data_IF_770938881776
#
_entry.id   IF_770938881776
#
_cell.length_a   1.000
_cell.length_b   1.000
_cell.length_c   1.000
_cell.angle_alpha   90.00
_cell.angle_beta   90.00
_cell.angle_gamma   90.00
#
_symmetry.space_group_name_H-M   'P 1'
#
loop_
_entity.id
_entity.type
_entity.pdbx_description
1 polymer ?
#
# COMPACT_ATOMS: atom_id res chain seq x y z
N UNK A 1 -32.29 -92.96 -18.97
CA UNK A 1 -33.52 -93.38 -17.24
C UNK A 1 -32.62 -91.82 -16.65
N UNK A 2 -33.92 -91.05 -16.52
CA UNK A 2 -34.53 -90.75 -15.63
C UNK A 2 -33.89 -90.52 -14.47
N UNK A 3 -33.91 -89.64 -13.58
CA UNK A 3 -34.31 -89.27 -12.16
C UNK A 3 -32.80 -88.99 -11.16
N UNK A 4 -32.91 -88.10 -10.32
CA UNK A 4 -33.69 -86.99 -9.65
C UNK A 4 -33.04 -85.79 -8.68
N UNK A 5 -33.02 -84.88 -8.32
CA UNK A 5 -33.14 -84.00 -7.32
C UNK A 5 -32.22 -83.84 -6.37
N UNK A 6 -32.11 -82.29 -6.02
CA UNK A 6 -31.77 -81.39 -4.99
C UNK A 6 -31.06 -81.95 -3.83
N UNK A 7 -29.71 -81.01 -3.33
CA UNK A 7 -29.94 -80.83 -1.78
C UNK A 7 -29.50 -78.94 -2.22
N UNK A 8 -29.83 -78.46 -1.29
CA UNK A 8 -29.62 -76.76 -0.87
C UNK A 8 -28.41 -76.86 -0.16
N UNK A 9 -27.59 -75.35 -0.10
CA UNK A 9 -26.68 -75.11 0.73
C UNK A 9 -26.56 -73.40 0.32
N UNK A 10 -27.63 -72.52 1.44
CA UNK A 10 -27.54 -71.14 1.36
C UNK A 10 -26.56 -70.63 1.83
N UNK A 11 -25.78 -69.74 1.36
CA UNK A 11 -24.50 -68.73 1.57
C UNK A 11 -25.04 -67.64 1.45
N UNK A 12 -25.66 -66.76 2.19
CA UNK A 12 -26.35 -65.37 1.70
C UNK A 12 -24.77 -64.49 2.24
N UNK A 13 -23.73 -64.06 1.27
CA UNK A 13 -23.21 -63.13 1.77
C UNK A 13 -23.37 -61.51 1.66
N UNK A 14 -23.66 -61.33 3.17
CA UNK A 14 -24.11 -59.84 3.45
C UNK A 14 -22.64 -59.12 3.34
N UNK A 15 -22.86 -58.34 2.15
CA UNK A 15 -21.84 -57.03 2.24
C UNK A 15 -22.28 -55.88 2.66
N UNK A 16 -21.71 -55.49 3.79
CA UNK A 16 -22.31 -54.08 4.14
C UNK A 16 -21.13 -53.57 3.43
N UNK A 17 -22.00 -53.08 1.89
CA UNK A 17 -21.83 -51.47 1.88
C UNK A 17 -21.81 -50.94 2.94
N UNK A 18 -21.12 -50.13 3.58
CA UNK A 18 -20.37 -48.91 4.52
C UNK A 18 -20.66 -47.65 3.52
N UNK A 19 -22.42 -47.37 2.62
CA UNK A 19 -22.51 -45.78 2.94
C UNK A 19 -22.16 -44.65 3.29
N UNK A 20 -21.00 -44.30 3.29
CA UNK A 20 -20.56 -43.25 4.22
C UNK A 20 -21.26 -41.67 3.36
N UNK A 21 -22.29 -41.97 3.59
CA UNK A 21 -23.39 -40.25 3.11
C UNK A 21 -22.92 -40.14 4.28
N UNK A 22 -21.28 -38.98 4.52
CA UNK A 22 -21.47 -37.68 4.93
C UNK A 22 -22.50 -36.95 4.68
N UNK A 23 -23.72 -36.51 5.16
CA UNK A 23 -24.51 -35.43 5.09
C UNK A 23 -23.93 -34.42 5.34
N UNK A 24 -23.66 -33.24 4.74
CA UNK A 24 -23.07 -32.07 4.42
C UNK A 24 -24.10 -31.55 5.78
N UNK A 25 -23.07 -31.44 6.96
CA UNK A 25 -23.24 -30.54 8.42
C UNK A 25 -23.71 -29.13 7.87
N UNK A 26 -25.20 -28.78 7.38
CA UNK A 26 -25.13 -27.34 7.20
C UNK A 26 -24.87 -26.67 8.95
N UNK A 27 -23.69 -26.36 9.19
CA UNK A 27 -23.29 -25.74 9.95
C UNK A 27 -22.15 -24.22 9.90
N UNK A 28 -22.63 -23.61 8.96
CA UNK A 28 -22.75 -21.74 9.39
C UNK A 28 -22.87 -20.84 7.99
N UNK A 29 -23.85 -20.27 8.28
CA UNK A 29 -24.14 -19.62 7.10
C UNK A 29 -22.64 -18.35 6.74
N UNK A 30 -21.53 -18.93 6.10
CA UNK A 30 -20.35 -19.26 5.25
C UNK A 30 -20.75 -17.24 4.57
N UNK A 31 -20.95 -16.34 4.98
CA UNK A 31 -20.60 -15.19 3.79
C UNK A 31 -19.08 -15.42 3.28
N UNK A 32 -19.23 -15.74 1.70
CA UNK A 32 -18.63 -15.49 0.99
C UNK A 32 -17.28 -14.74 1.57
N UNK A 33 -15.91 -14.92 1.83
CA UNK A 33 -15.24 -13.84 1.63
C UNK A 33 -15.17 -13.06 0.62
N UNK A 34 -15.29 -11.59 0.52
CA UNK A 34 -15.01 -10.17 -0.21
C UNK A 34 -13.79 -10.59 -1.24
N UNK A 35 -13.46 -10.27 -1.62
CA UNK A 35 -12.42 -10.42 -2.38
C UNK A 35 -12.00 -9.30 -3.33
N UNK A 36 -10.61 -8.46 -3.15
CA UNK A 36 -10.54 -7.39 -3.67
C UNK A 36 -10.95 -5.87 -3.37
N UNK A 37 -11.17 -4.54 -3.57
CA UNK A 37 -11.28 -3.51 -3.75
C UNK A 37 -11.51 -3.13 -2.23
N UNK A 38 -10.61 -3.68 -1.49
CA UNK A 38 -9.96 -3.60 0.25
C UNK A 38 -9.88 -1.93 0.23
N UNK A 39 -10.73 -1.23 1.39
CA UNK A 39 -11.14 -0.51 2.26
C UNK A 39 -10.20 -0.59 3.79
N UNK A 40 -10.00 0.74 4.44
CA UNK A 40 -9.55 0.64 5.36
C UNK A 40 -11.02 0.11 6.45
N UNK A 41 -10.62 -0.57 7.48
CA UNK A 41 -12.18 -0.46 8.39
C UNK A 41 -12.35 0.54 9.19
N UNK A 42 -13.65 0.86 9.34
CA UNK A 42 -13.66 1.79 10.38
C UNK A 42 -13.20 1.69 11.78
N UNK A 43 -12.29 2.99 12.21
CA UNK A 43 -11.65 2.83 13.40
C UNK A 43 -12.40 2.64 14.26
N UNK A 44 -11.80 2.06 15.71
CA UNK A 44 -13.10 2.55 17.12
C UNK A 44 -12.86 3.70 17.45
N UNK A 45 -13.56 4.36 18.40
CA UNK A 45 -12.86 5.74 18.80
C UNK A 45 -11.55 5.97 19.29
N UNK A 46 -11.38 7.29 18.37
CA UNK A 46 -9.49 7.63 18.57
C UNK A 46 -9.35 7.23 19.98
N UNK A 47 -8.00 6.34 20.61
CA UNK A 47 -7.58 6.56 21.51
C UNK A 47 -6.42 7.27 22.26
N UNK A 48 -5.88 7.78 20.71
CA UNK A 48 -4.93 9.15 21.41
C UNK A 48 -5.25 10.36 20.51
N UNK A 49 -5.09 11.25 21.17
CA UNK A 49 -4.91 12.94 20.72
C UNK A 49 -3.67 13.58 20.75
N UNK A 50 -2.27 12.55 20.82
CA UNK A 50 -0.58 12.75 21.22
C UNK A 50 -0.30 13.53 19.71
N UNK A 51 0.39 14.12 19.70
CA UNK A 51 0.74 14.30 18.37
C UNK A 51 0.59 14.99 17.23
N UNK A 52 -0.96 15.50 17.36
CA UNK A 52 -1.32 15.82 16.55
C UNK A 52 -0.95 17.67 16.30
N UNK A 53 -1.30 17.78 14.74
CA UNK A 53 -1.03 18.84 14.32
C UNK A 53 -1.87 19.80 14.51
N UNK A 54 -1.95 20.95 15.32
CA UNK A 54 -3.22 22.12 15.27
C UNK A 54 -3.49 22.62 14.55
N UNK A 55 -4.71 23.29 13.69
CA UNK A 55 -5.03 23.42 12.69
C UNK A 55 -5.33 22.49 11.60
N UNK A 56 -4.69 21.49 11.54
CA UNK A 56 -5.03 20.60 10.31
C UNK A 56 -6.44 19.51 10.82
N UNK A 57 -7.13 19.38 10.88
CA UNK A 57 -8.64 18.54 11.06
C UNK A 57 -8.71 17.70 10.49
N UNK A 58 -8.55 17.73 9.18
CA UNK A 58 -8.64 17.05 8.01
C UNK A 58 -6.92 16.75 7.39
N UNK A 59 -7.01 15.20 7.18
CA UNK A 59 -5.53 15.36 5.77
C UNK A 59 -5.97 13.81 5.35
N UNK A 60 -6.33 13.79 4.38
CA UNK A 60 -6.44 12.38 3.28
C UNK A 60 -4.94 11.89 2.74
N UNK A 61 -4.10 12.44 2.72
CA UNK A 61 -2.72 11.83 2.22
C UNK A 61 -1.39 12.56 2.65
N UNK A 62 -0.30 12.04 2.75
CA UNK A 62 1.03 13.00 3.57
C UNK A 62 2.31 12.05 2.61
N UNK A 63 3.04 12.93 2.27
CA UNK A 63 4.71 12.55 2.40
C UNK A 63 5.37 13.66 2.43
N UNK A 64 6.72 12.79 2.83
CA UNK A 64 7.87 13.47 3.08
C UNK A 64 9.13 13.91 1.70
N UNK A 65 9.53 14.82 2.01
CA UNK A 65 10.80 15.42 1.40
C UNK A 65 11.97 15.88 2.19
N UNK A 66 12.79 15.32 2.95
CA UNK A 66 13.89 15.91 3.89
C UNK A 66 12.81 16.27 5.11
N UNK A 67 12.86 18.01 5.15
CA UNK A 67 12.04 18.03 6.69
C UNK A 67 10.76 18.85 6.07
N UNK A 68 10.33 18.72 4.92
CA UNK A 68 9.42 18.83 3.92
C UNK A 68 8.19 18.26 4.02
N UNK A 69 6.85 18.44 4.67
CA UNK A 69 5.78 17.82 4.81
C UNK A 69 4.60 18.09 3.33
N UNK A 70 4.58 17.32 2.66
CA UNK A 70 3.32 17.12 1.51
C UNK A 70 2.15 17.04 2.03
N UNK A 71 1.14 17.48 2.82
CA UNK A 71 -0.30 17.54 3.16
C UNK A 71 -1.37 18.35 2.49
N UNK A 72 -1.98 16.59 1.91
CA UNK A 72 -3.33 17.03 1.44
C UNK A 72 -4.53 17.25 2.17
N UNK A 73 -5.26 17.98 2.01
CA UNK A 73 -6.43 18.47 2.77
C UNK A 73 -7.49 18.75 1.87
N UNK A 74 -8.89 18.51 2.72
CA UNK A 74 -9.73 18.54 1.41
C UNK A 74 -10.02 19.94 0.56
N UNK A 75 -9.10 21.50 1.27
CA UNK A 75 -8.72 22.56 0.79
C UNK A 75 -7.69 22.66 -0.47
N UNK A 76 -6.81 21.34 -0.68
CA UNK A 76 -5.63 21.65 -1.38
C UNK A 76 -4.29 20.63 -1.01
N UNK A 77 -3.45 21.11 -1.21
CA UNK A 77 -2.16 20.82 -0.98
C UNK A 77 -1.28 21.69 -0.08
N UNK A 78 -0.78 21.14 1.43
CA UNK A 78 -0.41 22.14 2.21
C UNK A 78 1.44 21.86 2.00
N UNK A 79 2.51 22.52 1.59
CA UNK A 79 3.75 21.90 1.45
C UNK A 79 4.77 22.84 2.62
N UNK A 80 5.26 22.44 3.47
CA UNK A 80 6.31 22.96 4.31
C UNK A 80 6.67 22.30 5.31
N UNK A 81 7.65 22.71 6.62
CA UNK A 81 8.21 22.28 7.51
C UNK A 81 7.07 22.26 8.65
N UNK A 82 6.92 21.22 9.56
CA UNK A 82 6.60 20.96 10.39
C UNK A 82 5.78 22.19 11.18
N UNK A 83 6.58 23.13 11.60
CA UNK A 83 6.51 24.62 12.00
C UNK A 83 5.82 25.33 11.35
N UNK A 84 6.26 25.57 10.04
CA UNK A 84 4.96 26.34 9.20
C UNK A 84 3.95 25.88 9.28
N UNK A 85 3.49 24.51 8.89
CA UNK A 85 2.34 23.85 8.92
C UNK A 85 1.39 24.23 10.48
N UNK A 86 2.26 24.32 11.37
CA UNK A 86 1.77 24.40 12.55
C UNK A 86 1.16 25.47 12.86
N UNK A 87 1.60 26.47 12.54
CA UNK A 87 1.75 28.03 12.65
C UNK A 87 0.81 28.77 11.24
N UNK A 88 0.41 27.70 10.17
CA UNK A 88 -0.33 28.17 9.15
C UNK A 88 0.19 28.97 7.85
N UNK A 89 1.36 28.82 7.90
CA UNK A 89 2.51 29.92 7.05
C UNK A 89 2.68 28.84 5.73
N UNK A 90 2.69 27.58 5.98
CA UNK A 90 2.78 26.69 4.76
C UNK A 90 2.11 27.57 3.39
N UNK A 91 2.88 27.16 2.81
CA UNK A 91 1.93 27.39 0.90
C UNK A 91 1.40 26.30 0.94
N UNK A 92 -0.01 26.82 0.72
CA UNK A 92 -1.28 25.74 0.37
C UNK A 92 -1.51 26.23 -1.44
N UNK A 93 -1.11 24.90 -2.24
CA UNK A 93 -1.54 24.62 -3.55
C UNK A 93 -2.52 24.46 -3.90
N UNK A 94 -3.70 25.17 -5.02
CA UNK A 94 -4.77 24.40 -5.05
C UNK A 94 -4.49 23.73 -5.86
N UNK A 95 -4.91 22.38 -5.63
CA UNK A 95 -4.89 21.05 -6.86
C UNK A 95 -6.84 20.87 -6.50
N UNK A 96 -6.91 19.92 -7.61
CA UNK A 96 -8.19 19.57 -8.01
C UNK A 96 -8.70 18.25 -6.87
N UNK A 97 -9.74 17.76 -6.20
CA UNK A 97 -9.88 17.21 -5.04
C UNK A 97 -9.49 15.73 -5.49
N UNK A 98 -10.29 14.89 -7.00
CA UNK A 98 -9.99 13.99 -7.65
C UNK A 98 -7.98 13.60 -7.97
N UNK A 99 -7.23 14.34 -7.75
CA UNK A 99 -6.02 14.21 -7.54
C UNK A 99 -5.63 12.76 -6.59
N UNK A 100 -4.51 12.18 -7.12
CA UNK A 100 -4.25 10.92 -6.31
C UNK A 100 -3.08 10.90 -5.58
N UNK A 101 -2.66 9.77 -5.23
CA UNK A 101 -1.71 10.10 -3.71
C UNK A 101 -0.59 10.29 -4.34
N UNK A 102 -0.18 11.02 -3.04
CA UNK A 102 1.00 12.06 -3.30
C UNK A 102 2.46 11.10 -3.20
N UNK A 103 3.37 11.00 -3.93
CA UNK A 103 4.75 10.21 -3.64
C UNK A 103 5.47 11.41 -3.63
N UNK A 104 6.79 10.98 -2.99
CA UNK A 104 8.23 11.72 -2.82
C UNK A 104 9.49 11.44 -3.22
N UNK A 105 9.94 11.77 -4.03
CA UNK A 105 11.66 11.59 -4.78
C UNK A 105 12.41 12.77 -4.38
N UNK A 106 13.82 12.49 -3.67
CA UNK A 106 14.77 13.57 -3.46
C UNK A 106 13.96 14.62 -2.69
N UNK A 107 13.70 15.43 -3.38
CA UNK A 107 12.88 16.61 -3.02
C UNK A 107 12.10 17.09 -3.88
N UNK A 108 11.51 16.37 -4.59
CA UNK A 108 10.34 16.53 -5.22
C UNK A 108 9.13 15.52 -5.18
N UNK A 109 7.85 16.16 -4.87
CA UNK A 109 6.69 15.44 -4.58
C UNK A 109 5.93 15.42 -5.58
N UNK A 110 5.30 14.03 -6.13
CA UNK A 110 4.63 13.92 -7.44
C UNK A 110 3.18 14.18 -7.04
N UNK A 111 2.73 14.22 -7.84
CA UNK A 111 0.91 14.16 -7.87
C UNK A 111 0.34 13.92 -9.24
N UNK A 112 -0.08 12.80 -9.44
CA UNK A 112 -1.42 12.70 -10.93
C UNK A 112 -2.62 13.37 -10.38
N UNK A 113 -3.25 14.26 -11.45
CA UNK A 113 -4.46 15.25 -11.10
C UNK A 113 -4.89 14.64 -12.91
N UNK A 114 -5.78 13.75 -12.93
CA UNK A 114 -6.21 13.70 -14.32
C UNK A 114 -5.17 13.24 -15.38
N UNK A 115 -5.43 14.29 -16.68
CA UNK A 115 -4.16 14.27 -17.72
C UNK A 115 -3.12 15.37 -17.23
N UNK A 116 -2.77 15.62 -16.32
CA UNK A 116 -1.76 16.59 -15.62
C UNK A 116 -1.00 15.77 -14.12
N UNK A 117 0.35 16.02 -14.13
CA UNK A 117 1.42 15.53 -13.24
C UNK A 117 2.15 16.55 -12.65
N UNK A 118 2.17 16.77 -11.62
CA UNK A 118 2.91 18.07 -11.01
C UNK A 118 3.95 17.47 -10.33
N UNK A 119 4.99 18.26 -10.65
CA UNK A 119 6.19 17.76 -9.95
C UNK A 119 6.74 19.02 -9.17
N UNK A 120 6.36 18.89 -7.50
CA UNK A 120 6.20 19.60 -6.78
C UNK A 120 7.73 20.24 -6.30
N UNK A 121 8.28 21.40 -6.06
CA UNK A 121 9.78 21.20 -5.54
C UNK A 121 9.36 21.67 -4.34
N UNK A 122 9.87 21.10 -3.18
CA UNK A 122 9.87 20.90 -1.25
C UNK A 122 10.03 21.94 -0.85
N UNK A 123 11.25 22.96 -1.44
CA UNK A 123 11.63 24.26 -1.45
C UNK A 123 11.03 25.40 -1.78
N UNK A 124 10.77 25.23 -3.14
CA UNK A 124 9.93 26.53 -3.74
C UNK A 124 8.43 25.58 -4.33
N UNK A 125 7.57 25.54 -3.39
CA UNK A 125 6.49 24.37 -3.60
C UNK A 125 5.63 25.61 -4.96
N UNK A 126 5.32 25.19 -6.24
CA UNK A 126 4.69 25.75 -7.07
C UNK A 126 3.40 24.78 -8.40
N UNK A 127 3.10 25.08 -8.87
CA UNK A 127 2.59 24.23 -9.75
C UNK A 127 3.06 24.64 -11.49
N UNK A 128 3.95 24.95 -11.36
CA UNK A 128 4.59 25.46 -12.96
C UNK A 128 5.19 24.43 -13.75
N UNK A 129 5.73 23.30 -12.58
CA UNK A 129 6.27 21.85 -13.40
C UNK A 129 5.37 21.02 -13.00
N UNK A 130 4.62 21.09 -14.40
CA UNK A 130 3.62 20.20 -14.85
C UNK A 130 4.00 19.07 -16.19
N UNK A 131 3.52 17.79 -16.61
CA UNK A 131 3.50 16.63 -17.54
C UNK A 131 2.20 16.96 -17.25
N UNK A 132 1.85 16.62 -19.21
CA UNK A 132 0.25 16.44 -19.49
C UNK A 132 0.70 15.10 -20.41
N UNK A 133 -0.31 14.43 -20.33
CA UNK A 133 -0.93 12.88 -21.13
C UNK A 133 -2.25 13.30 -21.63
N UNK A 134 -2.32 12.46 -22.69
CA UNK A 134 -3.76 12.53 -23.33
C UNK A 134 -4.80 11.50 -22.52
N UNK A 135 -4.68 10.93 -21.15
CA UNK A 135 -5.33 10.07 -21.17
C UNK A 135 -4.86 10.50 -19.77
N UNK A 136 -6.27 10.48 -18.59
CA UNK A 136 -5.97 10.78 -17.63
C UNK A 136 -5.54 8.97 -16.32
N UNK A 137 -4.72 9.98 -15.50
CA UNK A 137 -3.75 9.45 -14.47
C UNK A 137 -4.03 9.51 -13.18
N UNK A 138 -4.26 8.29 -12.29
CA UNK A 138 -4.81 8.61 -11.00
C UNK A 138 -3.75 8.23 -9.92
N UNK A 139 -2.27 7.71 -10.54
CA UNK A 139 -0.79 8.14 -9.35
C UNK A 139 -0.11 7.92 -10.74
N UNK A 140 1.04 9.03 -9.56
CA UNK A 140 2.35 8.81 -10.27
C UNK A 140 3.46 8.83 -9.47
N UNK A 141 4.58 8.24 -9.60
CA UNK A 141 5.71 8.13 -9.27
C UNK A 141 7.18 8.66 -9.75
N UNK A 142 8.34 9.20 -8.94
CA UNK A 142 9.40 9.47 -9.91
C UNK A 142 10.73 8.49 -9.24
N UNK A 143 11.38 8.12 -10.58
CA UNK A 143 12.33 7.17 -10.12
C UNK A 143 13.90 7.99 -9.80
N UNK A 144 14.52 8.00 -9.18
CA UNK A 144 16.12 8.56 -9.08
C UNK A 144 16.70 8.89 -10.10
N UNK A 145 16.69 8.50 -11.39
CA UNK A 145 16.92 9.19 -12.39
C UNK A 145 15.89 10.18 -13.08
N UNK A 146 14.63 10.46 -12.57
CA UNK A 146 14.17 11.64 -12.73
C UNK A 146 12.86 11.24 -13.56
N UNK A 147 12.57 10.09 -14.35
CA UNK A 147 11.74 9.60 -15.06
C UNK A 147 10.69 9.14 -13.84
N UNK A 148 9.05 9.61 -14.59
CA UNK A 148 8.03 9.70 -14.01
C UNK A 148 7.34 8.81 -14.36
N UNK A 149 6.42 7.67 -13.80
CA UNK A 149 5.82 6.67 -14.52
C UNK A 149 4.74 7.08 -13.32
N UNK A 150 3.26 6.64 -14.34
CA UNK A 150 2.18 7.55 -13.84
C UNK A 150 1.10 6.08 -14.41
N UNK A 151 0.35 5.74 -13.81
CA UNK A 151 -0.95 4.76 -13.72
C UNK A 151 -2.61 5.18 -13.77
N UNK A 152 -3.24 4.85 -14.29
CA UNK A 152 -4.53 5.08 -14.52
C UNK A 152 -5.09 3.60 -14.21
N UNK A 153 -6.41 4.11 -12.88
CA UNK A 153 -7.54 3.57 -12.22
C UNK A 153 -8.15 2.80 -13.27
N UNK A 154 -8.78 3.01 -14.21
CA UNK A 154 -9.52 2.93 -15.06
C UNK A 154 -9.60 2.28 -16.45
N UNK A 155 -8.17 2.42 -16.78
CA UNK A 155 -8.02 1.92 -17.85
C UNK A 155 -6.83 0.87 -18.28
N UNK A 156 -6.29 1.10 -17.16
CA UNK A 156 -4.54 -0.24 -17.18
C UNK A 156 -3.54 0.85 -17.85
N UNK A 157 -4.35 1.54 -18.24
CA UNK A 157 -2.60 2.25 -18.87
C UNK A 157 -1.67 2.79 -17.88
N UNK A 158 -0.41 2.70 -18.58
CA UNK A 158 0.59 3.27 -17.54
C UNK A 158 1.40 4.08 -18.83
N UNK A 159 2.04 5.46 -18.23
CA UNK A 159 2.87 6.21 -18.66
C UNK A 159 4.36 6.91 -18.49
N UNK A 160 4.85 6.89 -19.06
CA UNK A 160 6.30 6.78 -18.84
C UNK A 160 6.90 8.15 -19.20
N UNK A 161 6.69 9.37 -18.57
CA UNK A 161 7.62 10.21 -18.85
C UNK A 161 8.73 10.76 -19.01
N UNK A 162 9.62 10.61 -19.52
CA UNK A 162 11.08 10.92 -19.36
C UNK A 162 11.68 11.79 -19.53
N UNK A 163 12.98 11.74 -19.01
CA UNK A 163 13.92 13.45 -19.06
C UNK A 163 14.19 13.93 -19.95
N UNK A 164 13.87 13.44 -21.22
CA UNK A 164 13.95 13.85 -22.53
C UNK A 164 12.73 15.05 -23.05
N UNK A 165 12.05 14.68 -22.12
CA UNK A 165 10.64 15.07 -22.55
C UNK A 165 9.28 14.08 -23.27
N UNK A 166 9.71 13.35 -23.93
CA UNK A 166 9.41 11.95 -24.06
C UNK A 166 8.35 11.34 -23.24
N UNK A 167 7.16 11.54 -23.89
CA UNK A 167 6.23 10.49 -23.26
C UNK A 167 5.78 8.97 -23.94
N UNK A 168 6.07 7.87 -23.39
CA UNK A 168 5.60 6.69 -23.76
C UNK A 168 4.17 5.99 -22.88
N UNK A 169 3.53 5.81 -23.61
CA UNK A 169 2.29 5.24 -22.89
C UNK A 169 2.73 3.53 -23.21
N UNK A 170 2.04 2.86 -22.66
CA UNK A 170 2.14 1.31 -22.56
C UNK A 170 0.72 0.30 -22.13
N UNK A 171 0.31 -0.25 -22.07
CA UNK A 171 -0.64 -1.21 -21.25
C UNK A 171 -0.46 -2.25 -20.46
N UNK A 172 -0.57 -2.22 -19.09
CA UNK A 172 -1.03 -3.01 -17.86
C UNK A 172 -1.78 -3.89 -18.05
N UNK A 173 -2.23 -4.96 -18.24
CA UNK A 173 -3.01 -5.98 -18.26
C UNK A 173 -4.17 -5.26 -17.60
N UNK A 174 -4.33 -4.92 -16.53
CA UNK A 174 -4.91 -4.33 -14.98
C UNK A 174 -5.31 -3.05 -14.85
N UNK A 175 -6.04 -2.41 -14.01
CA UNK A 175 -6.29 -1.17 -13.49
C UNK A 175 -4.80 -1.05 -12.49
N UNK A 176 -4.62 0.47 -12.25
CA UNK A 176 -3.32 0.96 -11.67
C UNK A 176 -3.97 2.08 -10.48
N UNK A 177 -4.05 1.13 -9.10
CA UNK A 177 -4.31 1.75 -8.09
C UNK A 177 -3.75 2.99 -7.31
N UNK A 178 -2.40 2.33 -7.06
CA UNK A 178 -1.16 3.42 -6.79
C UNK A 178 -0.21 2.69 -7.43
N UNK A 179 1.11 3.80 -7.54
CA UNK A 179 1.88 3.08 -7.90
C UNK A 179 3.16 3.45 -6.96
N UNK A 180 4.35 3.13 -7.35
CA UNK A 180 5.62 3.67 -6.28
C UNK A 180 7.17 3.20 -7.25
N UNK A 181 7.53 3.84 -6.92
CA UNK A 181 9.29 3.72 -7.27
C UNK A 181 9.89 3.39 -6.10
N UNK A 182 10.95 2.15 -6.65
CA UNK A 182 12.12 2.05 -5.01
C UNK A 182 13.32 2.18 -5.65
N UNK A 183 15.00 2.50 -4.82
CA UNK A 183 16.01 2.71 -5.84
C UNK A 183 16.88 1.67 -5.35
N UNK A 184 17.59 0.67 -6.44
CA UNK A 184 17.94 -0.34 -6.36
C UNK A 184 19.47 0.48 -7.10
N UNK A 185 20.70 0.17 -6.12
CA UNK A 185 22.13 0.71 -6.52
C UNK A 185 22.72 0.07 -7.75
N UNK A 186 22.95 0.68 -8.21
CA UNK A 186 24.14 0.10 -9.42
C UNK A 186 22.77 -0.20 -10.67
N UNK A 187 21.55 -0.08 -10.44
CA UNK A 187 20.59 -0.40 -11.75
C UNK A 187 19.25 0.92 -11.98
N UNK A 188 18.31 0.57 -12.95
CA UNK A 188 17.29 1.39 -12.94
C UNK A 188 16.58 1.18 -11.65
N UNK A 189 15.80 1.70 -11.19
CA UNK A 189 14.91 1.74 -10.05
C UNK A 189 13.71 0.93 -10.12
N UNK A 190 13.52 -0.15 -9.35
CA UNK A 190 12.16 -0.74 -9.17
C UNK A 190 11.07 -0.11 -9.70
N UNK A 191 10.10 -0.34 -10.08
CA UNK A 191 8.47 0.13 -10.26
C UNK A 191 7.67 -0.83 -9.72
N UNK A 192 6.96 -0.54 -9.26
CA UNK A 192 5.41 -1.56 -8.72
C UNK A 192 4.34 -0.80 -8.72
N UNK A 193 3.28 -1.36 -9.26
CA UNK A 193 1.77 -1.14 -9.03
C UNK A 193 1.08 -2.01 -8.66
N UNK A 194 -0.03 -1.37 -7.67
CA UNK A 194 -1.15 -2.53 -7.22
C UNK A 194 -2.84 -2.43 -8.31
N UNK A 195 -3.60 -3.28 -8.24
CA UNK A 195 -4.98 -3.52 -8.51
C UNK A 195 -5.53 -3.30 -7.61
N UNK A 196 -6.18 -2.79 -6.91
CA UNK A 196 -7.06 -3.34 -5.39
C UNK A 196 -8.29 -4.61 -6.16
N UNK A 197 -8.92 -4.21 -7.19
CA UNK A 197 -9.94 -4.76 -7.57
C UNK A 197 -9.48 -6.21 -7.90
N UNK A 198 -8.53 -6.36 -8.62
CA UNK A 198 -8.08 -7.75 -8.45
C UNK A 198 -7.19 -8.33 -7.45
N UNK A 199 -6.81 -7.72 -6.49
CA UNK A 199 -5.94 -8.00 -5.66
C UNK A 199 -4.55 -8.50 -5.90
N UNK A 200 -3.86 -7.80 -7.06
CA UNK A 200 -2.60 -7.69 -7.86
C UNK A 200 -1.64 -6.99 -7.31
N UNK A 201 -0.45 -7.38 -7.42
CA UNK A 201 0.73 -6.43 -7.38
C UNK A 201 1.92 -6.73 -8.77
N UNK A 202 2.26 -5.86 -9.31
CA UNK A 202 2.68 -6.30 -10.91
C UNK A 202 4.14 -5.16 -10.88
N UNK A 203 5.15 -5.52 -11.23
CA UNK A 203 6.84 -5.24 -11.44
C UNK A 203 5.97 -4.56 -13.08
N UNK A 204 7.00 -3.56 -13.30
CA UNK A 204 6.93 -2.67 -14.41
C UNK A 204 8.25 -2.73 -15.04
N UNK A 205 8.53 -2.91 -16.33
CA UNK A 205 9.88 -2.77 -16.67
C UNK A 205 9.41 -1.12 -17.38
N UNK A 206 9.92 -0.06 -16.76
CA UNK A 206 10.31 1.08 -17.48
C UNK A 206 10.73 1.61 -18.35
N UNK A 207 11.56 0.83 -18.22
CA UNK A 207 13.14 1.45 -19.32
C UNK A 207 12.45 0.74 -20.48
N UNK A 208 12.59 -0.66 -20.64
CA UNK A 208 11.58 -0.82 -21.97
C UNK A 208 9.46 -0.54 -22.45
N UNK A 209 9.34 0.19 -21.20
CA UNK A 209 8.00 0.36 -21.89
C UNK A 209 7.11 -0.80 -21.59
N UNK A 210 7.26 -1.81 -20.92
CA UNK A 210 6.74 -3.33 -20.85
C UNK A 210 6.15 -3.89 -19.53
N UNK A 211 5.00 -4.35 -19.45
CA UNK A 211 4.07 -4.99 -18.47
C UNK A 211 5.00 -5.81 -17.76
N UNK A 212 5.81 -5.96 -16.56
CA UNK A 212 6.58 -6.90 -15.82
C UNK A 212 5.80 -8.00 -14.98
N UNK A 213 6.11 -9.45 -14.53
CA UNK A 213 5.10 -10.42 -14.05
C UNK A 213 4.42 -9.65 -13.18
N UNK A 214 3.07 -10.21 -12.86
CA UNK A 214 1.91 -10.27 -12.10
C UNK A 214 2.22 -11.08 -10.88
N UNK A 215 1.97 -10.69 -9.21
CA UNK A 215 1.15 -11.87 -8.31
C UNK A 215 0.32 -10.75 -7.43
N UNK A 216 -0.25 -12.37 -6.85
CA UNK A 216 -1.75 -11.85 -5.70
C UNK A 216 -1.26 -11.86 -4.58
N UNK A 217 -1.97 -10.35 -4.46
CA UNK A 217 -1.42 -10.17 -2.87
C UNK A 217 -2.97 -10.36 -1.96
N UNK A 218 -2.49 -11.66 -1.52
CA UNK A 218 -3.64 -12.12 -0.24
C UNK A 218 -5.23 -12.17 -1.13
N UNK A 219 -6.20 -11.43 0.07
CA UNK A 219 -7.61 -11.53 0.05
C UNK A 219 -7.97 -10.06 -0.82
N UNK A 220 -7.19 -8.78 -0.21
CA UNK A 220 -7.80 -7.42 -0.57
C UNK A 220 -6.56 -6.35 -0.62
N UNK A 221 -5.59 -6.19 -1.41
CA UNK A 221 -4.56 -5.15 -1.37
C UNK A 221 -5.15 -3.71 -0.87
N UNK A 222 -5.03 -3.32 0.09
CA UNK A 222 -5.03 -1.74 0.39
C UNK A 222 -3.82 -0.70 -0.01
N UNK A 223 -2.54 -1.32 -0.22
CA UNK A 223 -1.97 -0.46 -0.22
C UNK A 223 -0.79 -0.77 -0.55
N UNK A 224 0.34 0.13 -0.97
CA UNK A 224 1.31 -0.03 -1.51
C UNK A 224 2.30 0.93 -1.15
N UNK A 225 3.72 0.76 -0.74
CA UNK A 225 4.69 1.19 0.15
C UNK A 225 6.08 0.88 -0.54
N UNK A 226 7.15 2.22 -0.65
CA UNK A 226 8.65 1.57 -1.33
C UNK A 226 9.30 1.58 -0.16
N UNK A 227 10.31 0.55 -0.05
CA UNK A 227 10.86 0.73 0.94
C UNK A 227 12.78 1.16 0.25
N UNK A 228 14.04 -0.05 0.74
CA UNK A 228 15.24 0.65 0.21
C UNK A 228 15.58 -0.50 -0.54
N UNK A 229 16.56 -0.50 -1.60
CA UNK A 229 17.27 -1.51 -2.66
C UNK A 229 16.66 -2.49 -3.06
N UNK A 230 15.34 -1.94 -3.70
CA UNK A 230 14.00 -2.61 -4.55
C UNK A 230 13.18 -3.38 -4.03
N UNK A 231 12.78 -3.25 -2.34
CA UNK A 231 11.94 -3.97 -1.50
C UNK A 231 11.04 -2.76 -1.52
N UNK A 232 9.76 -3.51 -2.31
CA UNK A 232 8.10 -2.62 -1.93
C UNK A 232 7.33 -3.52 -0.72
N UNK A 233 6.34 -3.17 -0.30
CA UNK A 233 5.54 -3.83 0.90
C UNK A 233 4.14 -3.36 0.57
N UNK A 234 3.52 -4.53 0.69
CA UNK A 234 1.89 -4.23 0.16
C UNK A 234 1.05 -4.57 1.44
N UNK A 235 0.21 -3.78 1.97
CA UNK A 235 -0.91 -4.49 3.25
C UNK A 235 -1.96 -5.12 2.32
N UNK A 236 -2.18 -6.25 2.88
CA UNK A 236 -3.32 -7.33 2.37
C UNK A 236 -4.64 -7.12 3.67
N UNK A 237 -5.29 -6.17 3.53
CA UNK A 237 -6.39 -5.13 4.06
C UNK A 237 -7.17 -6.09 4.84
N UNK A 238 -7.63 -6.86 3.61
CA UNK A 238 -8.86 -8.13 4.11
C UNK A 238 -8.53 -9.42 4.68
N UNK A 239 -7.01 -9.81 4.06
CA UNK A 239 -6.48 -10.71 5.19
C UNK A 239 -5.45 -10.71 6.59
N UNK A 240 -5.37 -9.39 6.44
CA UNK A 240 -4.95 -8.65 8.42
C UNK A 240 -3.16 -9.49 7.82
N UNK A 241 -2.88 -8.84 6.80
CA UNK A 241 -1.04 -9.24 6.25
C UNK A 241 -0.20 -8.62 5.98
N UNK A 242 1.21 -8.42 6.10
CA UNK A 242 2.32 -7.63 5.43
C UNK A 242 2.57 -8.51 4.66
N UNK A 243 3.15 -8.01 3.05
CA UNK A 243 3.50 -9.02 2.32
C UNK A 243 4.65 -7.93 2.07
N UNK A 244 5.93 -8.67 1.33
CA UNK A 244 7.70 -7.67 1.00
C UNK A 244 7.38 -8.71 0.28
N UNK A 245 7.96 -8.08 -0.77
CA UNK A 245 8.14 -8.24 -2.26
C UNK A 245 9.85 -7.62 -2.76
N UNK A 246 10.47 -7.95 -3.45
CA UNK A 246 11.82 -7.20 -4.37
C UNK A 246 10.91 -6.97 -5.70
N UNK A 247 11.28 -5.87 -6.67
CA UNK A 247 10.65 -5.74 -8.10
C UNK A 247 11.31 -5.34 -8.78
N UNK A 248 12.69 -6.02 -8.54
CA UNK A 248 13.41 -5.22 -9.80
C UNK A 248 14.00 -6.84 -10.39
N UNK A 249 14.00 -6.33 -11.75
CA UNK A 249 13.61 -7.83 -13.27
C UNK A 249 12.99 -8.44 -13.06
N UNK A 250 12.23 -9.01 -11.49
CA UNK A 250 11.04 -9.98 -11.98
C UNK A 250 10.34 -9.60 -10.46
N UNK A 251 9.17 -9.26 -10.29
CA UNK A 251 8.68 -9.17 -8.74
C UNK A 251 8.97 -10.68 -8.45
N UNK A 252 8.96 -10.43 -7.10
CA UNK A 252 8.75 -11.57 -6.20
C UNK A 252 8.46 -11.47 -4.73
N UNK A 253 7.72 -12.64 -4.01
CA UNK A 253 7.29 -12.44 -2.72
C UNK A 253 8.35 -12.96 -2.11
N UNK A 254 8.89 -12.63 -0.86
CA UNK A 254 9.40 -13.08 -0.25
C UNK A 254 8.82 -13.40 1.27
N UNK A 255 8.32 -12.66 1.93
CA UNK A 255 7.62 -12.58 3.15
C UNK A 255 6.32 -12.47 3.43
N UNK A 256 5.49 -13.60 4.05
CA UNK A 256 3.88 -12.69 4.09
C UNK A 256 3.85 -12.98 6.23
N UNK A 257 3.40 -11.72 6.22
CA UNK A 257 2.95 -11.86 7.94
C UNK A 257 1.98 -11.53 8.53
N UNK A 258 0.94 -12.09 9.31
CA UNK A 258 -0.18 -11.72 9.83
C UNK A 258 0.33 -10.41 10.82
N UNK A 259 -0.89 -9.58 10.14
CA UNK A 259 -0.74 -8.25 11.36
C UNK A 259 -1.80 -8.16 11.96
N UNK A 260 -1.86 -6.91 12.82
CA UNK A 260 -3.15 -6.44 13.71
C UNK A 260 -3.85 -5.87 12.36
N UNK A 261 -5.74 -5.91 12.92
CA UNK A 261 -6.61 -6.26 12.06
C UNK A 261 -6.95 -4.50 11.26
N UNK A 262 -7.38 -5.33 9.66
CA UNK A 262 -7.17 -3.85 8.54
C UNK A 262 -5.58 -3.25 8.48
N UNK A 263 -4.80 -4.11 8.29
CA UNK A 263 -3.68 -3.09 7.91
C UNK A 263 -3.94 -2.18 6.37
N UNK A 264 -3.46 -1.19 6.78
CA UNK A 264 -4.00 0.33 5.39
C UNK A 264 -2.19 0.61 4.95
N UNK A 265 -2.27 1.97 6.06
CA UNK A 265 -0.98 2.91 5.65
C UNK A 265 0.09 2.21 6.17
N UNK A 266 1.23 2.52 4.92
CA UNK A 266 2.54 1.64 5.43
C UNK A 266 3.41 2.94 5.24
N UNK A 267 4.91 2.38 5.65
CA UNK A 267 5.67 4.05 6.03
C UNK A 267 7.11 2.78 6.18
N UNK A 268 8.44 3.25 5.49
CA UNK A 268 9.21 2.64 5.71
C UNK A 268 10.32 3.69 6.26
N UNK A 269 10.94 3.17 7.81
CA UNK A 269 11.61 3.60 8.51
C UNK A 269 12.77 3.42 7.91
N UNK A 270 13.94 4.44 7.37
CA UNK A 270 14.67 4.14 6.79
C UNK A 270 16.26 3.85 8.18
N UNK A 271 15.85 5.06 8.97
CA UNK A 271 16.74 5.06 10.40
C UNK A 271 16.99 4.01 11.13
N UNK A 272 15.25 3.08 11.03
CA UNK A 272 15.45 2.50 12.14
C UNK A 272 15.70 1.19 11.38
N UNK A 273 15.36 1.12 10.17
CA UNK A 273 15.21 -0.27 9.17
C UNK A 273 14.13 -1.21 9.66
N UNK A 274 12.75 -0.62 9.80
CA UNK A 274 11.52 -1.07 10.04
C UNK A 274 10.80 -0.48 9.06
N UNK A 275 9.14 -1.52 8.80
CA UNK A 275 8.56 -1.11 8.25
C UNK A 275 6.98 -0.80 8.82
N UNK A 276 6.85 0.36 9.17
CA UNK A 276 5.43 0.56 10.00
C UNK A 276 4.27 0.39 9.26
N UNK A 277 3.32 -0.09 10.03
CA UNK A 277 2.30 -0.60 9.47
C UNK A 277 1.43 0.02 10.57
N UNK A 278 0.42 0.95 9.92
CA UNK A 278 -1.30 1.21 10.14
C UNK A 278 -2.19 0.37 10.10
N UNK A 279 -2.30 -0.19 11.50
CA UNK A 279 -4.18 -1.17 11.23
C UNK A 279 -5.66 -0.64 12.06
N UNK A 280 -6.34 -0.21 10.94
CA UNK A 280 -7.29 0.69 11.64
C UNK A 280 -7.96 -0.13 12.27
N UNK A 281 -8.34 -1.30 12.19
CA UNK A 281 -8.72 -2.12 12.88
C UNK A 281 -8.33 -2.09 14.14
N UNK A 282 -7.35 -1.55 14.93
CA UNK A 282 -7.17 -1.80 16.28
C UNK A 282 -6.57 -0.42 16.50
N UNK A 283 -6.37 0.96 15.72
CA UNK A 283 -5.82 1.81 16.07
C UNK A 283 -4.47 1.84 16.43
N UNK A 284 -3.74 1.06 15.88
CA UNK A 284 -2.03 0.88 16.39
C UNK A 284 -1.24 0.48 15.15
N UNK A 285 0.11 1.63 15.24
CA UNK A 285 0.93 1.82 14.40
C UNK A 285 1.94 0.83 14.58
N UNK A 286 2.22 -0.67 14.13
CA UNK A 286 3.38 -1.85 14.33
C UNK A 286 4.36 -1.23 13.66
N UNK A 287 5.55 -1.73 14.24
CA UNK A 287 6.94 -1.91 13.50
C UNK A 287 7.49 -3.46 13.47
N UNK A 288 8.08 -3.23 12.28
CA UNK A 288 8.36 -4.65 11.29
C UNK A 288 9.62 -4.85 11.09
N UNK A 289 10.90 -5.55 11.51
CA UNK A 289 12.06 -5.78 11.04
C UNK A 289 11.74 -6.93 9.75
N UNK A 290 12.35 -6.72 9.11
CA UNK A 290 12.06 -7.52 7.35
C UNK A 290 14.16 -8.40 7.52
N UNK A 291 15.00 -8.14 8.01
CA UNK A 291 15.99 -8.82 7.58
C UNK A 291 16.49 -10.24 8.15
N UNK A 292 15.00 -10.63 8.41
CA UNK A 292 14.94 -12.32 8.66
C UNK A 292 14.26 -12.90 7.64
N UNK A 293 14.22 -14.40 7.72
CA UNK A 293 13.18 -14.84 7.00
C UNK A 293 11.65 -14.51 6.96
N UNK A 294 11.36 -13.64 7.90
CA UNK A 294 10.07 -13.29 8.53
C UNK A 294 10.23 -11.84 8.78
N UNK A 295 9.06 -11.36 9.05
CA UNK A 295 8.86 -10.15 9.86
C UNK A 295 9.04 -9.87 10.71
N UNK A 296 9.82 -9.27 11.81
CA UNK A 296 9.69 -9.70 13.29
C UNK A 296 9.41 -7.92 14.15
N UNK A 297 8.30 -8.23 14.77
CA UNK A 297 7.22 -7.06 15.38
C UNK A 297 8.64 -6.39 16.49
N UNK A 298 9.09 -5.19 16.06
CA UNK A 298 10.03 -4.69 17.27
C UNK A 298 9.11 -3.48 18.10
N UNK A 299 7.90 -2.87 17.88
CA UNK A 299 7.58 -2.37 18.46
C UNK A 299 5.83 -2.07 18.45
N UNK A 300 5.34 -0.99 18.90
CA UNK A 300 4.03 -0.66 18.55
C UNK A 300 3.51 0.79 19.37
N UNK A 301 2.99 1.73 18.62
CA UNK A 301 2.42 2.93 19.07
C UNK A 301 0.53 3.00 19.11
N UNK A 302 -0.10 3.39 20.16
CA UNK A 302 -0.91 3.71 19.82
C UNK A 302 -1.41 4.98 18.50
N UNK A 303 -2.85 5.03 17.93
CA UNK A 303 -2.49 5.61 16.50
C UNK A 303 -3.74 6.27 16.52
N UNK A 304 -3.86 7.71 16.29
CA UNK A 304 -5.62 8.48 15.45
C UNK A 304 -6.54 7.56 14.98
N UNK A 305 -7.55 7.19 15.00
CA UNK A 305 -8.63 6.72 14.33
C UNK A 305 -8.36 7.13 12.82
N UNK A 306 -8.91 6.40 12.04
CA UNK A 306 -8.37 6.23 9.92
C UNK A 306 -7.02 6.82 9.80
N UNK A 307 -6.35 6.23 10.10
CA UNK A 307 -5.15 6.82 9.54
C UNK A 307 -4.92 5.99 8.31
N UNK A 308 -5.07 6.56 7.38
CA UNK A 308 -5.29 6.26 5.88
C UNK A 308 -4.02 5.87 4.56
N UNK A 309 -3.20 7.14 5.34
CA UNK A 309 -1.74 7.37 4.72
C UNK A 309 -0.67 7.76 5.86
N UNK A 310 0.70 7.14 5.98
CA UNK A 310 1.69 7.13 6.53
C UNK A 310 2.95 7.55 5.67
N UNK A 311 4.23 8.56 6.40
CA UNK A 311 4.96 8.77 5.90
C UNK A 311 6.31 8.65 6.89
N UNK A 312 7.67 8.07 6.64
CA UNK A 312 8.84 8.22 7.49
C UNK A 312 9.72 9.13 7.44
N UNK A 313 10.00 10.24 7.89
CA UNK A 313 11.11 11.44 7.90
C UNK A 313 12.52 10.34 7.92
N UNK A 314 13.67 11.25 7.82
CA UNK A 314 15.16 10.73 7.65
C UNK A 314 15.40 10.63 9.30
N UNK A 315 14.73 11.08 9.81
CA UNK A 315 14.97 11.10 11.64
C UNK A 315 14.56 10.19 11.76
N UNK A 316 13.68 9.48 11.60
CA UNK A 316 12.30 8.19 11.87
C UNK A 316 11.80 8.83 12.75
N UNK A 317 10.90 9.91 12.59
CA UNK A 317 9.90 10.44 13.10
C UNK A 317 8.71 10.44 11.86
N UNK A 318 7.52 9.96 12.34
CA UNK A 318 6.45 9.70 11.91
C UNK A 318 5.00 10.71 11.56
N UNK A 319 4.81 10.65 10.32
CA UNK A 319 3.87 11.50 9.64
C UNK A 319 2.75 10.98 9.19
N UNK A 320 1.61 11.26 10.17
CA UNK A 320 0.09 9.79 9.58
C UNK A 320 -1.15 10.96 8.93
N UNK A 321 -1.69 11.03 8.31
CA UNK A 321 -2.52 11.70 7.35
C UNK A 321 -4.08 10.59 8.44
N UNK A 322 -5.26 11.39 8.56
CA UNK A 322 -6.31 10.85 8.70
C UNK A 322 -7.50 12.07 8.58
N UNK A 323 -8.56 11.36 7.40
CA UNK A 323 -9.29 12.37 7.02
C UNK A 323 -10.47 12.66 8.15
N UNK A 324 -10.40 11.98 9.32
CA UNK A 324 -11.31 12.25 10.62
C UNK A 324 -10.96 12.88 11.64
N UNK A 325 -9.25 12.68 11.60
CA UNK A 325 -8.43 12.92 12.78
C UNK A 325 -7.36 14.31 12.55
N UNK A 326 -6.88 14.23 11.40
CA UNK A 326 -6.07 15.52 10.56
C UNK A 326 -4.51 14.90 10.57
N UNK A 327 -3.54 15.79 10.51
CA UNK A 327 -2.70 15.77 10.76
C UNK A 327 -1.96 15.44 11.89
N UNK A 328 -0.86 14.10 11.88
CA UNK A 328 0.33 13.87 13.79
C UNK A 328 1.35 13.55 12.89
N UNK A 329 2.49 14.09 13.66
CA UNK A 329 3.95 13.74 13.81
C UNK A 329 4.16 13.03 15.00
N UNK A 330 4.66 11.83 14.92
CA UNK A 330 4.95 11.22 16.17
C UNK A 330 6.70 11.06 16.50
N UNK A 331 7.31 12.09 16.98
CA UNK A 331 8.60 12.35 17.22
C UNK A 331 9.30 11.25 17.32
N UNK A 332 10.47 11.71 16.80
CA UNK A 332 11.70 10.52 16.40
C UNK A 332 12.19 9.77 17.77
N UNK A 333 12.37 10.40 19.06
CA UNK A 333 12.54 9.83 20.05
C UNK A 333 10.97 8.97 21.02
N UNK A 334 10.36 9.26 20.25
CA UNK A 334 8.98 8.38 20.59
C UNK A 334 8.88 7.66 19.78
N UNK A 335 8.96 6.94 18.67
CA UNK A 335 9.33 6.08 18.01
C UNK A 335 10.61 5.09 18.19
N UNK A 336 11.68 5.70 18.62
CA UNK A 336 12.67 4.97 18.87
C UNK A 336 12.43 4.31 20.44
N UNK A 337 11.95 5.05 21.46
CA UNK A 337 11.34 4.20 22.58
C UNK A 337 10.55 3.25 22.66
N UNK A 338 9.42 3.15 21.72
CA UNK A 338 9.17 2.32 21.41
C UNK A 338 9.57 0.90 19.94
N UNK A 339 10.61 1.13 19.80
CA UNK A 339 11.21 0.18 19.35
C UNK A 339 12.16 -0.85 20.18
N UNK A 340 12.63 0.13 21.36
CA UNK A 340 13.16 -0.45 22.45
C UNK A 340 12.52 -1.35 23.35
N UNK A 341 11.16 -1.47 23.25
CA UNK A 341 10.59 -2.26 24.15
C UNK A 341 10.04 -3.83 23.48
N UNK A 342 10.78 -4.30 21.88
CA UNK A 342 10.17 -5.08 21.45
C UNK A 342 11.26 -6.24 21.06
#
# INVERSE_FOLDING_TARGET
MRHKVAACALSAVATIMLASCSTPEKNSDGEAIVMGNATPAESPRSGSEDYRVEGIASATDTSVAGDVLAVRTPDGLLVGTQETIAEGEAPSLSIPSECGHLSAQGSTFIVACGTTIYSIDAANPTLDNARTTDKPMDTATMTTSGEIVAGSSTSGDVSVFRTSGTVDPFRVSDKTTKIVSVPHNGNPDGVALINKEDTTIHGVDWTSNKPGPTLRVGLGVGSLAAGEDDVVFASDTTGDQLAVYTVSGAIRLHQLHPVDRSPYALAWDKKNKVVWVSSTGTNTLAAYDISSGVPVKKGSLPSAANINSMSARNDGALVTASASEGLSIIPADVVSAALSEG
#
